data_IF_945780669955
#
_entry.id   IF_945780669955
#
_cell.length_a   1.000
_cell.length_b   1.000
_cell.length_c   1.000
_cell.angle_alpha   90.00
_cell.angle_beta   90.00
_cell.angle_gamma   90.00
#
_symmetry.space_group_name_H-M   'P 1'
#
loop_
_entity.id
_entity.type
_entity.pdbx_description
1 polymer ?
#
# COMPACT_ATOMS: atom_id res chain seq x y z
N UNK A 1 -22.57 -13.23 7.10
CA UNK A 1 -21.68 -12.11 6.97
C UNK A 1 -20.45 -11.72 6.46
N UNK A 2 -20.26 -10.87 5.49
CA UNK A 2 -18.90 -10.65 4.50
C UNK A 2 -18.28 -10.42 5.09
N UNK A 3 -17.30 -11.66 6.02
CA UNK A 3 -15.95 -11.67 6.85
C UNK A 3 -15.05 -10.09 6.73
N UNK A 4 -14.30 -9.64 7.41
CA UNK A 4 -13.41 -8.80 7.93
C UNK A 4 -12.00 -8.95 6.39
N UNK A 5 -11.83 -8.72 5.32
CA UNK A 5 -10.99 -8.47 4.99
C UNK A 5 -9.90 -7.27 5.92
N UNK A 6 -9.08 -7.78 6.71
CA UNK A 6 -7.94 -6.84 7.83
C UNK A 6 -7.23 -8.40 7.44
N UNK A 7 -5.72 -8.14 6.70
CA UNK A 7 -4.88 -9.08 6.68
C UNK A 7 -4.02 -9.34 7.66
N UNK A 8 -4.07 -10.24 8.57
CA UNK A 8 -3.30 -10.12 10.07
C UNK A 8 -1.85 -10.53 9.59
N UNK A 9 -1.05 -9.74 10.24
CA UNK A 9 0.25 -9.60 10.27
C UNK A 9 0.92 -10.47 10.96
N UNK A 10 1.82 -11.56 10.64
CA UNK A 10 2.32 -12.48 11.75
C UNK A 10 3.43 -12.08 12.35
N UNK A 11 3.96 -12.88 13.43
CA UNK A 11 5.42 -12.78 13.69
C UNK A 11 6.42 -12.86 13.08
N UNK A 12 5.80 -13.83 12.25
CA UNK A 12 7.26 -14.25 11.30
C UNK A 12 7.35 -12.82 10.04
N UNK A 13 6.40 -11.90 9.48
CA UNK A 13 6.23 -11.21 8.81
C UNK A 13 6.79 -10.05 9.43
N UNK A 14 7.00 -9.97 10.95
CA UNK A 14 7.53 -8.74 11.48
C UNK A 14 9.11 -8.99 11.91
N UNK A 15 9.36 -10.39 11.96
CA UNK A 15 10.80 -10.67 12.07
C UNK A 15 11.28 -10.42 10.42
N UNK A 16 10.73 -10.94 9.33
CA UNK A 16 11.24 -10.68 7.91
C UNK A 16 11.55 -9.36 7.28
N UNK A 17 10.21 -8.68 7.77
CA UNK A 17 10.44 -7.19 7.40
C UNK A 17 11.75 -5.80 8.17
N UNK A 18 11.80 -6.71 9.71
CA UNK A 18 12.94 -6.12 9.97
C UNK A 18 14.45 -6.62 9.53
N UNK A 19 14.56 -7.88 9.33
CA UNK A 19 15.45 -8.27 8.15
C UNK A 19 15.74 -7.91 6.81
N UNK A 20 14.60 -8.12 6.17
CA UNK A 20 14.71 -6.50 5.06
C UNK A 20 14.67 -5.50 5.01
N UNK A 21 14.40 -5.08 6.10
CA UNK A 21 14.88 -3.51 6.01
C UNK A 21 16.10 -2.77 6.38
N UNK A 22 16.87 -3.98 7.31
CA UNK A 22 18.35 -3.84 7.28
C UNK A 22 18.98 -4.06 6.05
N UNK A 23 18.71 -4.77 5.43
CA UNK A 23 19.64 -5.59 4.22
C UNK A 23 19.05 -4.45 2.85
N UNK A 24 18.32 -3.57 3.34
CA UNK A 24 17.79 -2.67 2.28
C UNK A 24 18.44 -1.04 2.35
N UNK A 25 18.60 -1.22 3.70
CA UNK A 25 19.28 0.36 4.12
C UNK A 25 20.50 1.08 3.66
N UNK A 26 21.80 -0.20 3.24
CA UNK A 26 22.86 0.83 2.78
C UNK A 26 23.42 1.22 1.07
N UNK A 27 21.61 0.93 0.44
CA UNK A 27 21.34 1.57 -0.49
C UNK A 27 20.30 2.52 -1.19
N UNK A 28 19.56 2.65 -0.26
CA UNK A 28 18.34 3.37 -0.24
C UNK A 28 18.29 5.04 -0.13
N UNK A 29 17.01 5.64 -0.98
CA UNK A 29 16.97 6.96 -0.70
C UNK A 29 15.41 6.70 -0.55
N UNK A 30 14.50 7.20 0.77
CA UNK A 30 13.19 7.09 0.48
C UNK A 30 12.39 8.01 -0.30
N UNK A 31 11.39 7.41 -0.95
CA UNK A 31 10.12 8.42 -1.85
C UNK A 31 9.30 9.21 -0.98
N UNK A 32 9.30 9.18 0.26
CA UNK A 32 8.40 9.94 1.02
C UNK A 32 9.46 9.97 2.57
N UNK A 33 9.69 11.78 2.68
CA UNK A 33 9.91 12.20 3.82
C UNK A 33 8.68 11.98 4.98
N UNK A 34 8.26 10.80 5.43
CA UNK A 34 7.32 10.88 6.83
C UNK A 34 7.54 11.56 7.90
N UNK A 35 7.11 12.98 8.54
CA UNK A 35 7.13 13.37 9.32
C UNK A 35 6.90 12.73 10.63
N UNK A 36 6.19 11.45 10.93
CA UNK A 36 5.77 11.02 11.94
C UNK A 36 6.69 9.60 12.29
N UNK A 37 7.48 9.02 11.39
CA UNK A 37 8.18 8.20 11.75
C UNK A 37 9.48 7.95 10.97
N UNK A 38 10.20 7.04 11.56
CA UNK A 38 11.93 7.24 10.88
C UNK A 38 11.40 6.20 9.62
N UNK A 39 12.21 6.36 8.89
CA UNK A 39 12.80 6.16 7.61
C UNK A 39 12.53 4.67 7.52
N UNK A 40 13.53 3.92 8.40
CA UNK A 40 13.16 2.30 8.68
C UNK A 40 12.22 1.78 8.84
N UNK A 41 11.22 2.89 9.77
CA UNK A 41 9.75 2.61 10.11
C UNK A 41 8.92 2.19 8.34
N UNK A 42 9.20 3.26 8.00
CA UNK A 42 8.82 4.16 6.46
C UNK A 42 8.73 2.23 5.32
N UNK A 43 10.03 2.25 5.64
CA UNK A 43 10.19 0.49 4.67
C UNK A 43 9.90 -0.39 5.44
N UNK A 44 9.67 -0.86 6.68
CA UNK A 44 9.29 -2.02 7.47
C UNK A 44 7.56 -1.77 7.01
N UNK A 45 6.78 -0.74 7.38
CA UNK A 45 5.64 -0.79 6.84
C UNK A 45 5.29 -0.87 5.44
N UNK A 46 6.26 -0.47 4.18
CA UNK A 46 6.57 -1.36 3.46
C UNK A 46 6.49 -2.79 2.45
N UNK A 47 7.55 -3.28 3.59
CA UNK A 47 7.59 -4.87 3.44
C UNK A 47 6.50 -5.43 3.94
N UNK A 48 5.87 -4.93 5.14
CA UNK A 48 4.73 -5.43 5.49
C UNK A 48 3.40 -5.59 4.87
N UNK A 49 3.46 -4.07 4.14
CA UNK A 49 2.21 -4.28 2.58
C UNK A 49 2.70 -5.16 1.76
N UNK A 50 3.75 -5.60 1.39
CA UNK A 50 3.94 -6.17 0.06
C UNK A 50 3.81 -7.65 0.77
N UNK A 51 4.09 -8.37 2.06
CA UNK A 51 4.02 -9.75 2.47
C UNK A 51 2.32 -9.71 2.60
N UNK A 52 1.50 -8.70 3.04
CA UNK A 52 0.18 -9.11 3.22
C UNK A 52 -0.40 -8.76 1.97
N UNK A 53 -0.18 -8.22 0.53
CA UNK A 53 -0.69 -8.11 -0.07
C UNK A 53 -0.98 -10.06 -1.15
N UNK A 54 0.61 -9.93 -0.94
CA UNK A 54 0.73 -11.64 -1.32
C UNK A 54 -0.18 -12.31 -0.80
N UNK A 55 -0.31 -12.88 0.86
CA UNK A 55 -1.32 -13.13 1.62
C UNK A 55 -2.64 -13.36 1.34
N UNK A 56 -2.75 -11.83 0.98
CA UNK A 56 -4.47 -11.33 0.50
C UNK A 56 -4.49 -12.53 -1.15
N UNK A 57 -3.61 -12.35 -2.01
CA UNK A 57 -4.17 -13.36 -3.41
C UNK A 57 -3.63 -14.62 -3.30
N UNK A 58 -3.09 -15.28 -1.71
CA UNK A 58 -2.86 -16.34 -1.82
C UNK A 58 -1.45 -16.95 -2.29
N UNK A 59 -0.44 -15.94 -2.64
CA UNK A 59 1.01 -16.42 -2.37
C UNK A 59 1.64 -16.39 -1.56
N UNK A 60 2.58 -17.26 -1.29
CA UNK A 60 3.80 -17.32 -0.46
C UNK A 60 4.71 -16.14 -0.72
N UNK A 61 4.36 -15.19 0.51
CA UNK A 61 5.00 -13.93 0.49
C UNK A 61 6.43 -14.29 0.70
N UNK A 62 7.35 -15.23 1.25
CA UNK A 62 8.80 -15.53 1.40
C UNK A 62 8.91 -15.94 0.03
N UNK A 63 8.64 -16.04 -1.26
CA UNK A 63 9.10 -16.49 -2.45
C UNK A 63 9.16 -15.27 -3.27
N UNK A 64 8.41 -14.07 -2.22
CA UNK A 64 8.84 -12.58 -3.00
C UNK A 64 10.07 -12.12 -2.43
N UNK A 65 10.64 -12.45 -1.07
CA UNK A 65 11.43 -12.18 -0.75
C UNK A 65 13.60 -11.98 -1.64
N UNK A 66 13.86 -11.16 -2.11
CA UNK A 66 14.67 -10.39 -3.14
C UNK A 66 16.45 -11.42 -1.90
N UNK A 67 16.80 -11.89 -2.87
CA UNK A 67 18.95 -11.86 -2.47
C UNK A 67 19.48 -10.77 -2.19
N UNK A 68 18.85 -9.82 -2.53
CA UNK A 68 19.67 -8.44 -2.25
C UNK A 68 18.86 -7.49 -3.00
N UNK A 69 19.28 -6.25 -2.54
CA UNK A 69 18.69 -4.42 -3.15
C UNK A 69 19.11 -3.80 -3.65
N UNK A 70 20.50 -4.14 -4.30
CA UNK A 70 21.28 -3.20 -5.19
C UNK A 70 21.18 -2.65 -6.54
N UNK A 71 20.00 -3.68 -6.85
CA UNK A 71 19.42 -3.01 -8.17
C UNK A 71 18.29 -2.32 -8.04
N UNK A 72 17.40 -1.59 -8.70
CA UNK A 72 16.15 -0.73 -8.65
C UNK A 72 14.97 -1.90 -8.94
N UNK A 73 13.99 -2.00 -8.23
CA UNK A 73 12.85 -2.83 -7.60
C UNK A 73 12.15 -2.67 -9.28
N UNK A 74 12.11 -3.53 -9.94
CA UNK A 74 11.26 -3.73 -11.27
C UNK A 74 9.71 -4.15 -10.79
N UNK A 75 8.91 -4.53 -9.53
CA UNK A 75 8.03 -5.02 -9.18
C UNK A 75 8.00 -5.82 -7.64
N UNK A 76 6.79 -5.48 -6.78
CA UNK A 76 7.01 -6.18 -5.08
C UNK A 76 6.73 -7.72 -5.46
N UNK A 77 5.59 -7.90 -6.87
CA UNK A 77 4.87 -9.50 -6.98
C UNK A 77 4.46 -9.73 -7.99
N UNK A 78 4.53 -10.80 -8.61
CA UNK A 78 3.60 -10.97 -9.53
C UNK A 78 2.32 -11.87 -9.52
N UNK A 79 1.24 -11.07 -9.97
CA UNK A 79 -0.11 -11.69 -10.10
C UNK A 79 -0.49 -12.62 -11.56
N UNK A 80 0.08 -13.41 -11.62
CA UNK A 80 0.33 -13.62 -12.78
C UNK A 80 1.27 -13.09 -14.09
N UNK A 81 0.89 -12.72 -15.19
CA UNK A 81 1.68 -12.00 -15.92
C UNK A 81 1.70 -10.34 -15.39
N UNK A 82 1.11 -9.88 -14.63
CA UNK A 82 0.61 -8.47 -13.88
C UNK A 82 1.88 -8.59 -12.87
N UNK A 83 3.06 -7.35 -12.69
CA UNK A 83 3.85 -6.72 -11.99
C UNK A 83 3.18 -6.03 -11.72
N UNK A 84 3.34 -6.03 -10.15
CA UNK A 84 1.88 -5.20 -9.02
C UNK A 84 3.50 -4.59 -8.45
N UNK A 85 3.22 -3.35 -7.63
CA UNK A 85 3.17 -2.73 -6.86
C UNK A 85 2.86 -2.12 -5.61
N UNK A 86 2.85 -2.21 -4.65
CA UNK A 86 2.02 -2.12 -2.98
C UNK A 86 2.50 -1.11 -2.55
N UNK A 87 1.65 -0.25 -2.43
CA UNK A 87 1.86 1.35 -1.62
C UNK A 87 1.04 0.96 -0.10
N UNK A 88 1.58 0.94 0.68
CA UNK A 88 1.03 1.07 2.14
C UNK A 88 1.44 2.26 3.16
N UNK A 89 -0.03 3.03 3.27
CA UNK A 89 -0.11 4.03 4.29
C UNK A 89 -0.21 3.68 5.42
N UNK A 90 0.22 4.88 6.47
CA UNK A 90 0.02 4.39 7.74
C UNK A 90 -1.39 5.72 8.26
N UNK A 91 -2.05 5.55 8.89
CA UNK A 91 -3.28 6.52 9.13
C UNK A 91 -3.36 6.62 9.99
N UNK A 92 -4.27 7.63 11.05
CA UNK A 92 -4.32 7.76 12.75
C UNK A 92 -5.73 6.61 12.41
N UNK A 93 -6.18 6.23 14.08
CA UNK A 93 -6.75 5.24 14.40
C UNK A 93 -8.42 5.41 13.61
N UNK A 94 -8.81 6.80 13.67
CA UNK A 94 -9.95 7.74 13.30
C UNK A 94 -10.37 7.35 12.02
N UNK A 95 -9.30 7.65 11.16
CA UNK A 95 -9.30 7.52 9.56
C UNK A 95 -8.92 5.84 9.27
N UNK A 96 -8.16 5.08 10.05
CA UNK A 96 -8.22 3.83 9.69
C UNK A 96 -9.39 3.18 9.95
N UNK A 97 -10.61 3.18 10.77
CA UNK A 97 -11.47 2.58 11.51
C UNK A 97 -12.43 3.58 10.39
N UNK A 98 -12.68 4.62 10.08
CA UNK A 98 -13.28 4.95 9.03
C UNK A 98 -12.94 4.30 7.57
N UNK A 99 -11.68 4.14 7.11
CA UNK A 99 -11.71 3.22 5.53
C UNK A 99 -12.30 2.01 6.37
N UNK A 100 -11.97 1.29 6.93
CA UNK A 100 -12.65 0.15 7.35
C UNK A 100 -14.07 0.06 7.37
N UNK A 101 -14.50 0.73 7.72
CA UNK A 101 -16.06 1.11 7.62
C UNK A 101 -16.93 0.57 6.17
N UNK A 102 -15.76 1.38 5.09
CA UNK A 102 -16.25 1.76 3.87
C UNK A 102 -15.95 0.73 3.51
N UNK A 103 -14.86 0.00 3.64
CA UNK A 103 -14.27 -1.01 2.90
C UNK A 103 -15.80 -2.74 2.64
N UNK A 104 -16.28 -2.73 3.91
CA UNK A 104 -16.86 -3.44 4.19
C UNK A 104 -18.25 -3.10 3.40
N UNK A 105 -18.53 -2.15 2.76
CA UNK A 105 -20.28 -1.81 2.49
C UNK A 105 -19.64 -2.53 0.83
N UNK A 106 -19.94 -3.88 0.42
CA UNK A 106 -19.63 -4.49 -0.79
C UNK A 106 -20.85 -4.31 -1.87
N UNK A 107 -21.15 -3.68 -2.43
CA UNK A 107 -22.53 -3.28 -3.12
C UNK A 107 -21.98 -2.50 -4.73
N UNK A 108 -20.80 -1.48 -4.08
CA UNK A 108 -20.80 -0.42 -5.10
C UNK A 108 -19.06 -0.73 -5.36
N UNK A 109 -18.33 0.15 -6.15
CA UNK A 109 -16.68 0.03 -6.19
C UNK A 109 -16.34 0.50 -4.87
N UNK A 110 -15.91 0.19 -4.04
CA UNK A 110 -15.43 0.09 -2.99
C UNK A 110 -15.09 1.64 -2.35
N UNK A 111 -15.60 2.62 -2.64
CA UNK A 111 -15.61 4.07 -2.43
C UNK A 111 -16.50 4.73 -2.96
N UNK A 112 -17.35 3.91 -3.45
CA UNK A 112 -18.78 4.93 -4.21
C UNK A 112 -20.06 5.93 -3.16
N UNK A 113 -19.41 5.78 -1.77
CA UNK A 113 -19.85 6.80 -1.10
C UNK A 113 -19.73 8.16 -1.25
N UNK A 114 -20.61 9.38 -1.24
CA UNK A 114 -20.30 10.51 -1.00
C UNK A 114 -19.01 10.61 0.27
N UNK A 115 -18.97 9.81 0.90
CA UNK A 115 -18.48 9.66 2.06
C UNK A 115 -16.70 9.39 1.97
N UNK A 116 -16.25 9.35 1.16
CA UNK A 116 -14.68 10.05 0.95
C UNK A 116 -14.62 10.69 0.04
N UNK A 117 -13.90 12.14 1.11
CA UNK A 117 -13.60 13.02 1.20
C UNK A 117 -12.75 12.87 0.65
N UNK A 118 -12.26 12.79 -0.99
CA UNK A 118 -11.24 13.02 -1.98
C UNK A 118 -10.33 14.24 -1.79
N UNK A 119 -11.31 15.29 -1.22
CA UNK A 119 -10.72 16.39 -0.35
C UNK A 119 -10.70 16.56 0.26
N UNK A 120 -10.21 15.64 1.14
CA UNK A 120 -10.14 15.79 2.80
C UNK A 120 -8.30 15.19 3.04
N UNK A 121 -8.29 15.72 4.57
CA UNK A 121 -6.97 14.36 4.67
C UNK A 121 -7.24 12.72 4.80
N UNK A 122 -6.15 12.27 3.75
CA UNK A 122 -6.50 10.56 3.45
C UNK A 122 -7.62 10.40 2.32
N UNK A 123 -7.84 11.63 1.91
CA UNK A 123 -8.92 11.13 0.87
C UNK A 123 -8.33 10.25 -0.22
N UNK A 124 -6.97 10.97 -0.84
CA UNK A 124 -6.52 10.88 -1.72
C UNK A 124 -5.09 9.57 -1.13
N UNK A 125 -5.14 8.66 -2.55
CA UNK A 125 -3.50 7.56 -2.68
C UNK A 125 -2.74 8.60 -3.38
N UNK A 126 -1.47 8.78 -2.44
CA UNK A 126 0.13 9.10 -3.02
C UNK A 126 0.95 8.25 -4.02
N UNK A 127 1.24 8.80 -4.90
CA UNK A 127 2.36 8.66 -5.57
C UNK A 127 3.41 9.31 -5.63
N UNK A 128 4.80 9.64 -5.03
CA UNK A 128 5.83 10.27 -5.15
C UNK A 128 5.73 10.65 -7.17
N UNK A 129 6.07 11.33 -7.74
CA UNK A 129 6.37 11.88 -9.30
C UNK A 129 7.54 11.63 -9.42
N UNK A 130 9.17 11.58 -8.08
CA UNK A 130 9.86 10.74 -9.20
C UNK A 130 10.22 9.64 -9.12
N UNK A 131 9.08 8.59 -8.88
CA UNK A 131 9.00 7.00 -8.91
C UNK A 131 7.99 7.06 -10.72
N UNK A 132 7.38 8.12 -10.92
CA UNK A 132 6.64 7.56 -12.30
C UNK A 132 7.67 7.12 -13.46
N UNK A 133 8.72 7.15 -14.25
CA UNK A 133 9.39 6.43 -15.19
C UNK A 133 9.76 4.97 -14.47
N UNK A 134 9.67 4.42 -13.19
CA UNK A 134 9.90 3.09 -12.83
C UNK A 134 8.42 2.86 -12.29
N UNK A 135 7.23 3.07 -12.34
CA UNK A 135 6.05 2.34 -12.16
C UNK A 135 5.52 2.67 -13.62
N UNK A 136 6.23 3.10 -14.41
CA UNK A 136 5.40 2.92 -16.22
C UNK A 136 6.23 1.38 -16.53
N UNK A 137 6.84 1.03 -16.06
CA UNK A 137 7.37 -0.69 -15.87
C UNK A 137 6.49 -1.40 -15.40
N UNK A 138 5.14 -0.96 -14.62
CA UNK A 138 4.19 -1.80 -14.10
C UNK A 138 2.98 -2.28 -14.55
N UNK A 139 2.19 -2.56 -13.84
CA UNK A 139 0.96 -3.10 -14.38
C UNK A 139 -0.36 -2.58 -13.67
N UNK A 140 0.02 -2.75 -12.16
CA UNK A 140 -1.06 -2.39 -11.24
C UNK A 140 -0.79 -2.03 -10.15
N UNK A 141 -1.10 -0.73 -9.61
CA UNK A 141 -0.56 -0.27 -8.45
C UNK A 141 -1.62 -0.95 -7.43
N UNK A 142 -1.08 -1.34 -5.93
CA UNK A 142 -2.37 -1.75 -5.18
C UNK A 142 -1.88 -0.91 -4.02
N UNK A 143 -3.32 -0.32 -3.29
CA UNK A 143 -3.24 0.61 -2.18
C UNK A 143 -3.50 -0.08 -0.84
N UNK A 144 -3.08 -0.06 0.66
CA UNK A 144 -3.44 -0.91 1.55
C UNK A 144 -3.19 0.47 2.66
N UNK A 145 -3.58 0.50 3.88
CA UNK A 145 -3.37 0.83 4.99
C UNK A 145 -3.25 0.01 6.36
N UNK A 146 -2.41 0.64 7.20
CA UNK A 146 -2.36 0.36 8.66
C UNK A 146 -2.56 1.47 9.35
N UNK A 147 -2.98 0.53 10.61
CA UNK A 147 -3.14 1.72 11.48
C UNK A 147 -2.16 2.04 12.35
N UNK A 148 -1.53 3.49 12.36
CA UNK A 148 -0.54 4.59 12.85
C UNK A 148 -0.81 4.11 14.10
N UNK A 149 -1.50 4.22 15.02
CA UNK A 149 -2.07 4.29 16.48
C UNK A 149 -1.25 2.63 17.13
N UNK A 150 -1.76 1.61 16.60
CA UNK A 150 -1.12 0.35 16.50
C UNK A 150 0.25 -0.19 16.45
N UNK A 151 1.03 0.85 16.19
CA UNK A 151 2.37 1.35 16.04
C UNK A 151 2.96 1.60 17.35
N UNK A 152 3.28 0.40 17.96
CA UNK A 152 4.45 0.40 19.37
C UNK A 152 5.50 0.78 19.13
N UNK A 153 6.18 1.92 19.52
CA UNK A 153 7.82 2.32 19.24
C UNK A 153 8.41 1.69 20.35
N UNK A 154 9.22 1.26 19.93
CA UNK A 154 10.43 0.25 21.21
C UNK A 154 11.98 1.01 21.16
N UNK A 155 11.70 1.35 22.43
CA UNK A 155 12.77 2.05 23.36
C UNK A 155 14.05 1.88 22.88
N UNK A 156 14.66 0.99 21.86
CA UNK A 156 15.97 0.41 22.07
C UNK A 156 16.49 -0.11 20.54
N UNK A 157 15.80 0.25 19.54
CA UNK A 157 16.02 -0.79 17.91
C UNK A 157 14.77 -0.29 17.25
N UNK A 158 13.98 0.78 17.43
CA UNK A 158 13.10 0.67 16.43
C UNK A 158 12.93 0.08 15.12
N UNK A 159 11.75 -0.85 15.87
CA UNK A 159 11.14 -1.94 14.71
C UNK A 159 9.32 -2.02 15.81
N UNK A 160 8.48 -2.19 14.59
CA UNK A 160 6.89 -1.96 15.02
C UNK A 160 6.47 -3.36 15.39
N UNK A 161 6.37 -3.86 16.78
CA UNK A 161 5.67 -4.52 17.14
C UNK A 161 3.77 -4.30 17.32
N UNK A 162 3.48 -5.26 17.06
CA UNK A 162 1.92 -5.53 17.44
C UNK A 162 0.84 -4.68 16.42
N UNK A 163 1.10 -4.52 14.91
CA UNK A 163 0.41 -4.07 13.88
C UNK A 163 -0.82 -4.38 13.91
N UNK A 164 -2.42 -3.90 14.31
CA UNK A 164 -3.58 -4.36 14.23
C UNK A 164 -3.63 -5.02 12.69
N UNK A 165 -2.95 -5.03 11.82
CA UNK A 165 -3.04 -5.60 10.77
C UNK A 165 -3.12 -4.87 9.44
N UNK A 166 -3.33 -5.48 7.90
CA UNK A 166 -3.16 -4.44 6.92
C UNK A 166 -4.66 -4.67 6.48
N UNK A 167 -4.77 -2.96 6.09
CA UNK A 167 -6.60 -3.51 5.30
C UNK A 167 -6.08 -3.09 4.21
N UNK A 168 -6.85 -3.88 3.24
CA UNK A 168 -6.84 -3.25 1.56
C UNK A 168 -7.68 -2.47 1.28
N UNK A 169 -7.12 -1.06 0.70
CA UNK A 169 -8.02 -0.31 0.20
C UNK A 169 -8.38 -0.51 -1.12
N UNK A 170 -7.65 -1.04 -2.29
CA UNK A 170 -8.02 -0.90 -4.22
C UNK A 170 -7.26 -1.04 -4.93
N UNK A 171 -7.33 -1.23 -5.62
CA UNK A 171 -5.95 -0.75 -6.97
C UNK A 171 -6.42 0.52 -8.07
N UNK A 172 -5.41 0.43 -8.45
CA UNK A 172 -5.42 1.22 -9.82
C UNK A 172 -4.27 0.64 -11.33
N UNK A 173 -5.08 1.04 -12.51
CA UNK A 173 -3.74 -0.02 -13.21
C UNK A 173 -2.74 1.29 -13.04
N UNK A 174 -1.64 0.99 -13.79
CA UNK A 174 -0.52 1.96 -14.25
C UNK A 174 -1.31 3.43 -15.23
N UNK A 175 -1.84 2.40 -15.96
CA UNK A 175 -2.13 3.59 -17.52
C UNK A 175 -2.96 4.50 -16.71
N UNK A 176 -3.81 4.14 -15.62
CA UNK A 176 -4.82 5.00 -14.74
C UNK A 176 -4.43 6.06 -14.25
N UNK A 177 -3.10 5.61 -13.38
CA UNK A 177 -2.50 6.28 -12.43
C UNK A 177 -1.42 7.15 -13.30
N UNK A 178 -1.27 7.23 -14.30
CA UNK A 178 -0.45 8.40 -15.77
C UNK A 178 -1.28 9.57 -15.74
N UNK A 179 -2.62 8.79 -16.06
CA UNK A 179 -3.53 10.03 -16.11
C UNK A 179 -3.92 11.48 -15.16
N UNK A 180 -3.43 10.96 -13.96
CA UNK A 180 -3.60 11.69 -13.22
C UNK A 180 -2.25 13.33 -12.61
N UNK A 181 -2.41 14.35 -12.61
CA UNK A 181 -1.25 15.32 -12.85
C UNK A 181 -0.74 15.30 -11.77
N UNK A 182 0.72 15.87 -11.75
CA UNK A 182 1.52 15.89 -10.50
C UNK A 182 1.59 17.11 -10.37
N UNK A 183 0.43 16.78 -8.77
CA UNK A 183 0.38 17.97 -8.29
C UNK A 183 1.31 18.89 -6.76
N UNK A 184 1.30 19.58 -5.98
CA UNK A 184 2.24 20.27 -4.92
C UNK A 184 1.00 20.33 -4.14
N UNK A 185 0.11 21.24 -4.29
CA UNK A 185 -1.09 21.69 -3.47
C UNK A 185 -1.51 20.87 -2.55
N UNK A 186 -2.20 20.51 -1.57
CA UNK A 186 -2.98 19.54 -1.01
C UNK A 186 -4.92 20.36 -1.73
N UNK A 187 -5.60 19.04 -2.23
CA UNK A 187 -6.72 19.70 -2.53
C UNK A 187 -7.54 20.28 -1.73
N UNK A 188 -7.48 20.16 0.03
CA UNK A 188 -8.01 20.55 0.85
C UNK A 188 -7.34 21.58 1.67
N UNK A 189 -8.28 22.30 3.08
CA UNK A 189 -7.50 23.17 3.70
C UNK A 189 -6.56 22.65 4.88
N UNK A 190 -5.09 22.86 4.56
CA UNK A 190 -4.57 22.03 5.98
C UNK A 190 -3.38 23.35 6.33
N UNK A 191 -2.90 23.61 7.87
CA UNK A 191 -1.81 24.25 7.91
C UNK A 191 -0.76 24.35 6.86
N UNK A 192 0.20 23.18 6.82
CA UNK A 192 0.60 23.43 5.49
C UNK A 192 0.38 23.13 4.13
N UNK A 193 0.03 23.64 2.99
CA UNK A 193 -0.98 24.13 1.99
C UNK A 193 -0.32 22.78 0.92
N UNK A 194 1.07 22.41 1.38
CA UNK A 194 1.65 21.96 0.16
C UNK A 194 1.91 20.42 0.82
N UNK A 195 2.43 19.37 -0.18
CA UNK A 195 2.73 18.28 0.10
C UNK A 195 4.12 18.18 -0.01
N UNK A 196 5.08 17.48 1.16
CA UNK A 196 6.53 17.44 1.48
C UNK A 196 6.84 17.18 -0.09
N UNK A 197 6.25 16.39 -1.11
CA UNK A 197 6.81 15.87 -2.57
C UNK A 197 5.64 16.19 -3.40
N UNK A 198 6.16 16.28 -4.44
CA UNK A 198 5.18 16.34 -5.52
C UNK A 198 4.92 15.28 -5.69
N UNK A 199 3.29 14.96 -6.39
CA UNK A 199 3.17 13.71 -5.87
C UNK A 199 1.44 13.70 -6.72
N UNK A 200 1.17 12.39 -7.60
CA UNK A 200 0.06 12.21 -8.16
C UNK A 200 -0.53 11.29 -6.96
N UNK A 201 -1.90 12.40 -6.47
CA UNK A 201 -2.58 12.11 -6.07
C UNK A 201 -3.50 11.52 -6.38
N UNK A 202 -4.24 10.20 -6.26
CA UNK A 202 -4.73 9.09 -7.04
C UNK A 202 -6.14 9.54 -5.66
N UNK A 203 -7.18 9.74 -6.62
CA UNK A 203 -8.37 9.76 -5.67
C UNK A 203 -8.97 8.39 -4.93
N UNK A 204 -9.32 8.17 -4.05
CA UNK A 204 -9.80 6.96 -3.10
C UNK A 204 -10.90 6.55 -4.25
N UNK A 205 -12.37 7.39 -4.79
CA UNK A 205 -13.20 6.92 -5.45
C UNK A 205 -12.78 5.91 -6.79
N UNK A 206 -11.81 6.40 -7.34
CA UNK A 206 -11.10 6.01 -8.75
C UNK A 206 -10.52 4.37 -8.72
N UNK A 207 -10.50 4.42 -7.03
CA UNK A 207 -9.77 2.63 -6.84
C UNK A 207 -10.76 1.96 -7.25
N UNK A 208 -10.59 0.56 -8.02
CA UNK A 208 -11.32 -1.03 -8.20
C UNK A 208 -11.07 -1.82 -7.14
N UNK A 209 -11.72 -2.73 -6.38
CA UNK A 209 -11.76 -3.55 -6.13
C UNK A 209 -10.65 -4.51 -6.33
N UNK A 210 -10.21 -4.85 -4.81
CA UNK A 210 -9.38 -5.63 -5.03
C UNK A 210 -9.78 -7.41 -5.18
N UNK A 211 -11.22 -7.55 -4.39
CA UNK A 211 -11.75 -8.56 -4.86
C UNK A 211 -11.28 -8.98 -6.64
N UNK A 212 -12.48 -7.65 -6.76
CA UNK A 212 -12.78 -8.11 -8.57
C UNK A 212 -10.96 -8.25 -9.00
N UNK A 213 -9.87 -7.78 -8.65
CA UNK A 213 -8.67 -8.29 -8.50
C UNK A 213 -8.23 -9.75 -8.58
N UNK A 214 -8.60 -10.03 -7.57
CA UNK A 214 -8.47 -11.54 -7.09
C UNK A 214 -9.05 -12.68 -7.86
N UNK A 215 -10.64 -12.49 -8.14
CA UNK A 215 -11.24 -13.17 -8.45
C UNK A 215 -11.05 -13.12 -10.42
N UNK A 216 -10.52 -12.08 -11.47
CA UNK A 216 -9.77 -12.47 -12.11
C UNK A 216 -8.53 -13.11 -12.79
N UNK A 217 -7.36 -12.71 -11.24
CA UNK A 217 -6.91 -14.01 -10.84
C UNK A 217 -6.73 -15.11 -10.83
N UNK A 218 -7.45 -15.51 -10.04
CA UNK A 218 -8.06 -17.07 -9.10
C UNK A 218 -8.56 -17.71 -11.07
N UNK A 219 -9.31 -17.15 -11.84
CA UNK A 219 -10.13 -17.34 -12.76
C UNK A 219 -9.22 -17.04 -13.96
N UNK A 220 -7.87 -16.62 -14.29
CA UNK A 220 -6.73 -16.90 -14.76
C UNK A 220 -6.25 -18.11 -14.59
N UNK A 221 -5.77 -18.30 -13.52
CA UNK A 221 -4.68 -19.61 -13.32
C UNK A 221 -5.56 -20.60 -13.31
N UNK A 222 -7.13 -20.68 -13.12
CA UNK A 222 -7.74 -21.95 -13.18
C UNK A 222 -8.10 -22.36 -15.05
N UNK A 223 -8.04 -21.37 -15.58
CA UNK A 223 -8.59 -21.57 -17.31
C UNK A 223 -6.97 -22.24 -17.57
N UNK A 224 -5.68 -21.93 -17.17
CA UNK A 224 -4.42 -22.70 -17.68
C UNK A 224 -3.98 -24.02 -17.16
N UNK A 225 -4.90 -24.18 -15.73
CA UNK A 225 -4.48 -25.22 -15.34
C UNK A 225 -5.44 -27.23 -15.43
N UNK A 226 -6.17 -26.49 -16.64
CA UNK A 226 -7.20 -27.64 -17.46
C UNK A 226 -6.70 -27.73 -18.95
#
# INVERSE_FOLDING_TARGET
MKEQIIIDLTNEMIEQSIIQTKKRAPDLKPHFNNLNMTKEQGNQIGFLGEFAACTYFGLNWLDNIRNDYKTIDTHDFLLGNAKVDVKTESVPDNIFNLLKYQSTKIEKPFFKHSSILDDKPYGRRLINAGQREELEKKHVVLFGAVNRDSIIKQRNGVFLEHLSGWLPLGYVTVKKAMEYPIIEKKPFPAKDPKYPTPVMAIRSSDLLSINNLKERYTNHINTYKN
#
